data_IF_932732510945
#
_entry.id   IF_932732510945
#
_cell.length_a   1.000
_cell.length_b   1.000
_cell.length_c   1.000
_cell.angle_alpha   90.00
_cell.angle_beta   90.00
_cell.angle_gamma   90.00
#
_symmetry.space_group_name_H-M   'P 1'
#
loop_
_entity.id
_entity.type
_entity.pdbx_description
1 polymer ?
#
# COMPACT_ATOMS: atom_id res chain seq x y z
N UNK A 1 9.93 19.01 -24.05
CA UNK A 1 8.86 17.72 -24.01
C UNK A 1 9.71 16.75 -23.35
N UNK A 2 9.66 16.99 -21.67
CA UNK A 2 9.91 16.03 -20.82
C UNK A 2 8.98 15.21 -20.32
N UNK A 3 8.20 14.39 -21.08
CA UNK A 3 7.32 13.53 -20.77
C UNK A 3 7.41 12.06 -20.12
N UNK A 4 8.25 12.13 -19.11
CA UNK A 4 8.26 11.10 -18.42
C UNK A 4 7.85 11.07 -16.84
N UNK A 5 7.09 11.30 -15.89
CA UNK A 5 6.58 11.86 -15.23
C UNK A 5 6.83 11.05 -14.04
N UNK A 6 7.64 9.74 -14.45
CA UNK A 6 8.38 8.94 -13.76
C UNK A 6 9.39 8.64 -12.86
N UNK A 7 9.47 9.22 -11.36
CA UNK A 7 10.52 9.30 -11.04
C UNK A 7 10.77 8.50 -10.07
N UNK A 8 12.25 7.77 -10.25
CA UNK A 8 12.73 6.61 -9.16
C UNK A 8 12.92 7.15 -8.45
N UNK A 9 13.32 6.52 -6.92
CA UNK A 9 14.53 7.30 -5.67
C UNK A 9 14.70 6.03 -5.33
N UNK A 10 15.92 5.09 -5.22
CA UNK A 10 16.53 3.66 -4.77
C UNK A 10 17.93 3.75 -5.14
N UNK A 11 18.63 2.82 -4.88
CA UNK A 11 19.89 1.89 -5.04
C UNK A 11 19.76 1.42 -6.49
N UNK A 12 20.79 1.84 -7.26
CA UNK A 12 21.44 1.70 -8.47
C UNK A 12 22.70 0.98 -8.40
N UNK A 13 23.02 -0.26 -8.46
CA UNK A 13 24.15 -1.42 -8.28
C UNK A 13 23.98 -1.91 -9.84
N UNK A 14 25.58 -1.51 -10.53
CA UNK A 14 25.90 -1.53 -12.29
C UNK A 14 25.26 -1.22 -12.86
N UNK A 15 24.20 -0.05 -12.99
CA UNK A 15 23.26 0.93 -14.08
C UNK A 15 22.02 0.13 -13.73
N UNK A 16 21.72 -0.98 -12.78
CA UNK A 16 20.31 -1.55 -12.76
C UNK A 16 19.52 -1.00 -11.14
N UNK A 17 18.34 -1.49 -11.35
CA UNK A 17 17.92 -1.13 -9.78
C UNK A 17 17.59 -2.18 -8.52
N UNK A 18 18.17 -1.79 -7.54
CA UNK A 18 18.51 -2.97 -6.66
C UNK A 18 17.80 -2.54 -5.65
N UNK A 19 18.17 -3.18 -4.23
CA UNK A 19 17.55 -2.86 -3.10
C UNK A 19 16.19 -2.21 -2.99
N UNK A 20 16.43 -1.23 -1.71
CA UNK A 20 14.59 -0.76 -1.40
C UNK A 20 14.71 0.44 -2.20
N UNK A 21 13.59 0.16 -2.91
CA UNK A 21 13.46 1.52 -3.52
C UNK A 21 11.80 2.17 -3.66
N UNK A 22 12.10 3.17 -3.99
CA UNK A 22 10.34 4.15 -4.54
C UNK A 22 10.35 4.71 -6.26
N UNK A 23 9.26 4.05 -6.62
CA UNK A 23 9.15 4.33 -8.00
C UNK A 23 7.89 4.98 -8.05
N UNK A 24 8.05 6.03 -8.73
CA UNK A 24 6.96 6.80 -9.14
C UNK A 24 6.51 6.49 -10.53
N UNK A 25 5.26 5.60 -10.92
CA UNK A 25 4.60 5.85 -12.40
C UNK A 25 4.32 7.34 -12.96
N UNK A 26 4.27 7.28 -14.09
CA UNK A 26 3.61 8.22 -14.80
C UNK A 26 2.03 8.24 -14.49
N UNK A 27 1.43 7.12 -14.02
CA UNK A 27 0.25 6.87 -13.51
C UNK A 27 -0.32 7.44 -12.13
N UNK A 28 0.60 8.16 -11.33
CA UNK A 28 0.68 8.93 -10.19
C UNK A 28 0.69 7.73 -9.20
N UNK A 29 0.80 6.15 -9.87
CA UNK A 29 0.89 5.40 -9.00
C UNK A 29 2.39 5.28 -8.14
N UNK A 30 2.49 5.11 -7.15
CA UNK A 30 3.94 4.79 -6.52
C UNK A 30 4.04 3.53 -5.65
N UNK A 31 5.35 2.98 -6.33
CA UNK A 31 5.64 1.67 -5.98
C UNK A 31 6.67 1.95 -4.59
N UNK A 32 6.67 1.15 -3.80
CA UNK A 32 7.87 1.20 -2.88
C UNK A 32 7.63 0.33 -1.86
N UNK A 33 9.33 -0.67 -2.38
CA UNK A 33 9.71 -1.84 -2.20
C UNK A 33 10.74 -2.25 -2.39
N UNK A 34 11.18 -3.49 -2.36
CA UNK A 34 12.48 -4.11 -2.85
C UNK A 34 12.80 -4.32 -4.57
N UNK A 35 13.28 -4.23 -5.33
CA UNK A 35 14.21 -3.96 -6.68
C UNK A 35 15.14 -4.89 -6.84
N UNK A 36 15.12 -5.41 -7.80
CA UNK A 36 16.19 -6.65 -8.30
C UNK A 36 16.22 -6.69 -9.75
N UNK A 37 17.07 -6.57 -10.56
CA UNK A 37 17.41 -6.82 -11.76
C UNK A 37 16.74 -5.44 -12.71
N UNK A 38 16.39 -4.45 -12.09
CA UNK A 38 15.32 -3.63 -12.44
C UNK A 38 14.17 -3.88 -12.47
N UNK A 39 13.51 -4.80 -11.76
CA UNK A 39 12.50 -5.13 -11.52
C UNK A 39 12.02 -5.47 -9.91
N UNK A 40 10.37 -5.34 -9.75
CA UNK A 40 9.73 -5.05 -8.72
C UNK A 40 10.34 -6.59 -8.16
N UNK A 41 11.02 -6.93 -6.71
CA UNK A 41 11.01 -8.01 -5.88
C UNK A 41 10.74 -8.22 -4.19
N UNK A 42 10.57 -9.02 -3.61
CA UNK A 42 10.55 -9.54 -2.30
C UNK A 42 9.41 -8.53 -1.96
N UNK A 43 9.44 -7.83 -0.44
CA UNK A 43 7.82 -7.07 -0.64
C UNK A 43 8.07 -5.67 -0.64
N UNK A 44 6.53 -5.49 -1.33
CA UNK A 44 6.27 -3.87 -2.13
C UNK A 44 5.05 -3.49 -1.88
N UNK A 45 4.83 -2.64 -1.80
CA UNK A 45 2.93 -1.71 -1.51
C UNK A 45 2.95 -0.99 -2.66
N UNK A 46 1.96 -0.90 -3.76
CA UNK A 46 1.67 0.03 -4.68
C UNK A 46 0.66 0.92 -4.64
N UNK A 47 1.11 2.12 -4.29
CA UNK A 47 -0.26 3.22 -3.73
C UNK A 47 -0.40 3.80 -5.08
N UNK A 48 -2.28 3.76 -5.09
CA UNK A 48 -2.51 4.48 -6.25
C UNK A 48 -3.50 5.50 -6.09
N UNK A 49 -3.34 6.47 -6.50
CA UNK A 49 -4.09 7.87 -6.69
C UNK A 49 -5.60 7.75 -5.74
N UNK A 50 -6.29 6.87 -5.84
CA UNK A 50 -7.51 6.64 -5.64
C UNK A 50 -7.59 6.54 -4.25
N UNK A 51 -6.30 6.64 -3.02
CA UNK A 51 -5.92 6.30 -2.02
C UNK A 51 -5.76 4.44 -1.99
N UNK A 52 -6.14 4.00 -2.30
CA UNK A 52 -6.25 2.36 -2.15
C UNK A 52 -4.44 2.08 -2.44
N UNK A 53 -4.09 1.04 -1.30
CA UNK A 53 -2.61 0.45 -1.40
C UNK A 53 -3.18 -1.22 -2.12
N UNK A 54 -1.95 -1.57 -2.71
CA UNK A 54 -2.06 -2.87 -2.44
C UNK A 54 -0.42 -3.64 -2.36
N UNK A 55 -0.48 -4.10 -0.72
CA UNK A 55 0.38 -4.50 -0.44
C UNK A 55 0.87 -6.32 -0.84
N UNK A 56 1.86 -6.77 -1.32
CA UNK A 56 2.17 -7.41 -2.68
C UNK A 56 3.48 -8.37 -2.30
N UNK A 57 3.65 -9.19 -2.22
CA UNK A 57 5.27 -10.25 -2.58
C UNK A 57 5.44 -9.95 -3.82
N UNK A 58 6.18 -9.67 -4.63
CA UNK A 58 7.63 -10.12 -6.49
C UNK A 58 8.33 -10.56 -6.18
N UNK A 59 7.97 -11.27 -7.21
CA UNK A 59 9.04 -12.24 -7.83
C UNK A 59 9.15 -12.26 -9.12
N UNK A 60 10.78 -11.75 -9.86
CA UNK A 60 10.77 -10.82 -11.11
C UNK A 60 9.83 -10.21 -11.51
N UNK A 61 9.52 -9.31 -10.94
CA UNK A 61 7.94 -8.20 -11.43
C UNK A 61 6.94 -8.68 -11.38
N UNK A 62 6.35 -10.12 -10.84
CA UNK A 62 5.37 -10.85 -10.79
C UNK A 62 4.67 -10.93 -9.58
N UNK A 63 3.72 -10.55 -9.22
CA UNK A 63 3.18 -10.34 -7.81
C UNK A 63 2.51 -11.34 -7.91
N UNK A 64 3.36 -12.37 -6.66
CA UNK A 64 3.28 -13.81 -6.40
C UNK A 64 2.34 -14.11 -5.38
N UNK A 65 1.87 -12.87 -4.40
CA UNK A 65 1.11 -12.67 -3.89
C UNK A 65 0.35 -11.27 -3.30
N UNK A 66 -0.76 -10.92 -3.36
CA UNK A 66 -1.24 -9.69 -2.88
C UNK A 66 -2.65 -9.68 -2.41
N UNK A 67 -2.66 -8.11 -1.72
CA UNK A 67 -4.05 -8.24 -0.73
C UNK A 67 -4.19 -6.34 -1.11
N UNK A 68 -5.65 -6.33 -1.84
CA UNK A 68 -5.59 -4.69 -2.21
C UNK A 68 -6.41 -4.55 -0.94
N UNK A 69 -5.81 -2.79 -0.44
CA UNK A 69 -6.76 -2.11 0.74
C UNK A 69 -7.30 -1.33 0.26
N UNK A 70 -8.59 -0.79 0.00
CA UNK A 70 -8.92 -0.19 -0.40
C UNK A 70 -10.15 0.98 0.61
N UNK A 71 -10.05 2.17 0.68
CA UNK A 71 -10.52 3.24 1.53
C UNK A 71 -11.28 3.05 1.46
N UNK A 72 -13.05 2.78 0.73
CA UNK A 72 -13.75 2.81 0.26
C UNK A 72 -14.72 1.54 1.01
N UNK A 73 -14.13 0.65 1.70
CA UNK A 73 -14.41 -0.46 2.84
C UNK A 73 -14.29 -0.07 4.30
N UNK A 74 -12.52 0.09 4.84
CA UNK A 74 -12.36 0.38 5.70
C UNK A 74 -12.99 1.51 6.33
N UNK A 75 -13.79 2.31 5.68
CA UNK A 75 -14.73 3.75 6.29
C UNK A 75 -16.11 3.11 7.31
N UNK A 76 -16.33 2.01 6.35
CA UNK A 76 -17.94 1.68 6.89
C UNK A 76 -17.50 1.01 8.16
N UNK A 77 -16.14 -0.46 8.11
CA UNK A 77 -16.39 -1.46 9.40
C UNK A 77 -15.79 -0.28 10.41
N UNK A 78 -15.42 0.43 10.39
CA UNK A 78 -14.81 1.57 11.16
C UNK A 78 -15.82 2.07 12.17
N UNK A 79 -16.85 2.64 11.43
CA UNK A 79 -18.25 2.89 11.82
C UNK A 79 -19.00 1.93 12.52
N UNK A 80 -19.06 0.49 12.06
CA UNK A 80 -19.61 -0.41 12.96
C UNK A 80 -19.11 -0.85 14.16
N UNK A 81 -17.43 -0.69 14.05
CA UNK A 81 -16.74 -0.87 15.75
C UNK A 81 -17.00 -0.08 16.51
N UNK A 82 -17.35 1.65 15.85
CA UNK A 82 -17.46 2.98 17.22
C UNK A 82 -19.29 2.67 17.53
N UNK A 83 -20.20 2.30 17.07
CA UNK A 83 -21.24 1.93 16.78
C UNK A 83 -21.97 1.14 17.96
N UNK A 84 -20.98 -0.42 17.95
CA UNK A 84 -21.00 -1.88 18.93
C UNK A 84 -20.25 -1.29 20.52
N UNK A 85 -19.16 -0.05 20.85
CA UNK A 85 -18.54 0.61 21.63
C UNK A 85 -19.03 0.90 22.19
N UNK A 86 -20.54 2.06 21.39
CA UNK A 86 -21.21 2.77 22.48
C UNK A 86 -22.51 2.04 23.20
N UNK A 87 -22.91 1.20 22.65
CA UNK A 87 -23.99 0.26 23.03
C UNK A 87 -23.93 -0.50 24.21
N UNK A 88 -22.53 -0.48 24.69
CA UNK A 88 -22.18 -1.64 25.75
C UNK A 88 -22.24 -0.98 26.88
N UNK A 89 -21.54 0.60 26.78
CA UNK A 89 -21.25 1.48 28.25
C UNK A 89 -22.52 2.21 28.70
N UNK A 90 -23.60 1.80 28.42
CA UNK A 90 -24.93 2.29 28.87
C UNK A 90 -25.40 1.01 29.78
N UNK A 91 -25.64 0.03 29.48
CA UNK A 91 -26.00 -0.93 31.03
C UNK A 91 -24.78 -1.15 31.74
N UNK A 92 -24.23 -0.04 32.84
CA UNK A 92 -24.12 -0.08 34.11
C UNK A 92 -24.00 0.88 34.64
N UNK A 93 -25.46 1.20 35.19
CA UNK A 93 -26.24 1.92 35.78
C UNK A 93 -27.31 0.96 36.71
N UNK A 94 -27.24 0.15 37.05
CA UNK A 94 -28.56 0.08 38.76
C UNK A 94 -27.49 -1.19 39.19
N UNK A 95 -27.21 -1.09 40.44
CA UNK A 95 -27.17 -1.77 41.69
C UNK A 95 -26.19 -1.49 42.47
N UNK A 96 -26.59 -1.13 43.84
CA UNK A 96 -25.41 -0.37 45.04
C UNK A 96 -25.95 0.81 45.34
#
# INVERSE_FOLDING_TARGET
>A
MEYTGSQYIGEYVDGRMEGEAEYLLPTETKYVGEMKDGMFHGQGTLYFPNGSRYDAIWEKGLAVKGSLKSPIWTRLEKSLKAVTIVEMASMTQSQG
#
